data_IF_507241948231
#
_entry.id   IF_507241948231
#
_cell.length_a   1.000
_cell.length_b   1.000
_cell.length_c   1.000
_cell.angle_alpha   90.00
_cell.angle_beta   90.00
_cell.angle_gamma   90.00
#
_symmetry.space_group_name_H-M   'P 1'
#
loop_
_entity.id
_entity.type
_entity.pdbx_description
1 polymer ?
#
# COMPACT_ATOMS: atom_id res chain seq x y z
N UNK A 1 -80.67 21.90 -156.20
CA UNK A 1 -80.38 20.80 -155.52
C UNK A 1 -79.66 20.35 -155.03
N UNK A 2 -78.41 21.67 -154.77
CA UNK A 2 -77.19 21.98 -154.79
C UNK A 2 -76.26 22.31 -153.89
N UNK A 3 -76.96 23.38 -153.28
CA UNK A 3 -76.29 24.06 -151.75
C UNK A 3 -76.84 22.69 -150.38
N UNK A 4 -77.64 22.02 -149.97
CA UNK A 4 -78.34 21.44 -148.84
C UNK A 4 -77.42 20.43 -148.96
N UNK A 5 -76.84 19.96 -149.51
CA UNK A 5 -75.90 18.65 -149.88
C UNK A 5 -74.22 18.96 -148.89
N UNK A 6 -73.84 20.46 -149.47
CA UNK A 6 -72.69 20.81 -148.84
C UNK A 6 -72.75 21.31 -147.63
N UNK A 7 -73.93 21.93 -146.97
CA UNK A 7 -73.87 22.42 -145.85
C UNK A 7 -74.61 21.31 -144.74
N UNK A 8 -74.90 20.22 -145.20
CA UNK A 8 -75.06 18.72 -144.53
C UNK A 8 -73.66 17.79 -144.08
N UNK A 9 -72.58 18.29 -145.34
CA UNK A 9 -71.25 17.27 -145.31
C UNK A 9 -70.64 18.45 -144.30
N UNK A 10 -70.82 19.99 -144.83
CA UNK A 10 -69.77 20.64 -143.84
C UNK A 10 -70.19 20.33 -142.13
N UNK A 11 -71.28 20.63 -141.71
CA UNK A 11 -72.16 20.68 -140.24
C UNK A 11 -71.51 19.20 -140.09
N UNK A 12 -71.44 17.50 -140.87
CA UNK A 12 -71.35 16.16 -140.46
C UNK A 12 -69.71 16.76 -140.18
N UNK A 13 -68.90 17.22 -140.83
CA UNK A 13 -67.76 17.42 -140.54
C UNK A 13 -67.04 18.83 -139.49
N UNK A 14 -67.81 19.60 -138.98
CA UNK A 14 -67.40 20.48 -137.62
C UNK A 14 -67.83 19.72 -136.58
N UNK A 15 -69.14 18.62 -136.43
CA UNK A 15 -69.42 17.46 -135.92
C UNK A 15 -68.41 16.49 -135.43
N UNK A 16 -68.23 16.11 -136.44
CA UNK A 16 -67.26 15.02 -136.17
C UNK A 16 -65.46 15.27 -135.88
N UNK A 17 -64.81 16.78 -136.33
CA UNK A 17 -64.01 17.64 -135.69
C UNK A 17 -64.43 17.97 -134.10
N UNK A 18 -65.42 18.59 -133.78
CA UNK A 18 -65.79 19.21 -132.32
C UNK A 18 -66.02 17.73 -131.37
N UNK A 19 -66.21 16.38 -132.34
CA UNK A 19 -66.16 15.47 -131.00
C UNK A 19 -64.73 15.00 -130.96
N UNK A 20 -63.93 15.35 -131.67
CA UNK A 20 -62.68 14.74 -131.92
C UNK A 20 -62.13 15.77 -131.11
N UNK A 21 -62.03 16.64 -131.06
CA UNK A 21 -61.08 18.11 -130.19
C UNK A 21 -62.04 17.60 -128.54
N UNK A 22 -63.16 17.46 -128.06
CA UNK A 22 -63.97 17.46 -126.97
C UNK A 22 -63.21 15.76 -126.62
N UNK A 23 -63.25 15.42 -127.32
CA UNK A 23 -62.49 13.91 -126.52
C UNK A 23 -60.66 13.88 -126.55
N UNK A 24 -60.34 15.01 -127.37
CA UNK A 24 -58.78 15.57 -127.05
C UNK A 24 -58.80 16.20 -125.52
N UNK A 25 -60.16 16.96 -125.39
CA UNK A 25 -59.96 17.78 -124.38
C UNK A 25 -60.17 16.91 -123.05
N UNK A 26 -61.19 15.86 -122.76
CA UNK A 26 -61.43 14.87 -122.07
C UNK A 26 -60.35 13.96 -121.30
N UNK A 27 -59.46 13.71 -122.44
CA UNK A 27 -58.19 12.82 -122.21
C UNK A 27 -57.54 13.51 -121.77
N UNK A 28 -56.63 14.85 -122.07
CA UNK A 28 -56.10 16.04 -121.63
C UNK A 28 -56.26 16.50 -120.08
N UNK A 29 -57.63 16.17 -119.65
CA UNK A 29 -57.87 16.77 -118.66
C UNK A 29 -57.84 15.75 -117.39
N UNK A 30 -58.62 14.45 -117.81
CA UNK A 30 -58.26 13.01 -116.66
C UNK A 30 -57.15 13.07 -116.58
N UNK A 31 -55.35 13.03 -117.58
CA UNK A 31 -54.66 13.12 -117.76
C UNK A 31 -53.90 14.20 -116.90
N UNK A 32 -53.96 15.58 -116.89
CA UNK A 32 -54.10 16.11 -115.71
C UNK A 32 -53.93 16.21 -114.27
N UNK A 33 -55.56 15.43 -114.04
CA UNK A 33 -55.99 15.12 -113.08
C UNK A 33 -55.14 13.96 -112.17
N UNK A 34 -55.13 12.50 -112.97
CA UNK A 34 -54.34 11.29 -112.54
C UNK A 34 -52.86 12.51 -111.97
N UNK A 35 -52.27 13.04 -113.08
CA UNK A 35 -50.47 13.52 -112.51
C UNK A 35 -51.11 13.97 -111.55
N UNK A 36 -51.64 15.09 -110.99
CA UNK A 36 -52.12 15.99 -110.01
C UNK A 36 -52.06 15.05 -109.10
N UNK A 37 -52.95 13.89 -108.78
CA UNK A 37 -53.31 12.74 -107.94
C UNK A 37 -51.69 12.19 -107.72
N UNK A 38 -51.38 11.63 -108.66
CA UNK A 38 -49.69 11.19 -108.31
C UNK A 38 -48.76 12.22 -107.85
N UNK A 39 -48.86 13.54 -108.27
CA UNK A 39 -47.62 14.36 -107.27
C UNK A 39 -48.23 14.26 -106.22
N UNK A 40 -49.48 14.62 -105.83
CA UNK A 40 -49.56 15.10 -104.45
C UNK A 40 -49.78 13.81 -103.53
N UNK A 41 -49.77 11.94 -104.12
CA UNK A 41 -49.89 10.97 -103.19
C UNK A 41 -47.88 10.75 -103.26
N UNK A 42 -47.09 11.21 -104.02
CA UNK A 42 -45.66 11.12 -103.78
C UNK A 42 -45.05 12.41 -103.09
N UNK A 43 -45.62 13.13 -102.71
CA UNK A 43 -45.03 14.28 -102.06
C UNK A 43 -45.79 14.10 -100.52
N UNK A 44 -47.17 13.09 -100.28
CA UNK A 44 -47.56 13.03 -99.15
C UNK A 44 -46.67 11.59 -98.70
N UNK A 45 -46.42 10.90 -99.43
CA UNK A 45 -45.29 9.75 -99.08
C UNK A 45 -44.14 10.20 -98.69
N UNK A 46 -43.24 11.23 -99.60
CA UNK A 46 -42.08 11.83 -99.20
C UNK A 46 -42.08 12.71 -97.62
N UNK A 47 -43.35 13.50 -97.82
CA UNK A 47 -43.60 13.95 -96.50
C UNK A 47 -43.67 13.25 -94.82
N UNK A 48 -44.25 11.85 -95.20
CA UNK A 48 -44.73 11.03 -94.09
C UNK A 48 -43.50 10.35 -94.16
N UNK A 49 -42.64 9.57 -95.03
CA UNK A 49 -40.91 9.50 -94.79
C UNK A 49 -40.33 10.69 -94.29
N UNK A 50 -40.19 12.04 -94.20
CA UNK A 50 -39.75 13.05 -93.59
C UNK A 50 -40.00 12.98 -92.21
N UNK A 51 -41.07 12.85 -92.11
CA UNK A 51 -41.65 13.32 -90.72
C UNK A 51 -41.67 11.81 -89.74
N UNK A 52 -41.30 10.73 -90.81
CA UNK A 52 -40.98 9.35 -89.62
C UNK A 52 -39.72 9.58 -89.40
N UNK A 53 -38.64 10.09 -90.43
CA UNK A 53 -37.59 9.76 -90.11
C UNK A 53 -36.78 10.76 -89.27
N UNK A 54 -37.87 12.13 -89.43
CA UNK A 54 -37.02 13.84 -88.54
C UNK A 54 -37.39 13.48 -86.98
N UNK A 55 -38.77 12.81 -86.96
CA UNK A 55 -38.87 12.89 -85.85
C UNK A 55 -39.44 11.96 -84.91
N UNK A 56 -40.40 10.74 -85.53
CA UNK A 56 -40.77 9.53 -84.97
C UNK A 56 -39.52 8.78 -84.56
N UNK A 57 -38.47 8.51 -85.39
CA UNK A 57 -37.58 7.75 -84.92
C UNK A 57 -36.44 8.24 -83.88
N UNK A 58 -36.49 9.64 -83.75
CA UNK A 58 -35.87 9.97 -82.37
C UNK A 58 -35.98 10.49 -81.11
N UNK A 59 -37.86 10.70 -81.60
CA UNK A 59 -38.85 9.83 -79.92
C UNK A 59 -39.33 8.47 -79.44
N UNK A 60 -38.52 7.65 -80.86
CA UNK A 60 -38.72 6.16 -80.04
C UNK A 60 -37.19 5.83 -79.07
N UNK A 61 -35.94 6.82 -80.21
CA UNK A 61 -34.83 6.25 -79.10
C UNK A 61 -34.74 6.82 -77.89
N UNK A 62 -35.48 7.86 -77.53
CA UNK A 62 -35.13 8.76 -76.51
C UNK A 62 -36.41 8.04 -75.73
N UNK A 63 -37.13 7.19 -75.76
CA UNK A 63 -38.72 6.77 -75.62
C UNK A 63 -37.66 4.97 -75.02
N UNK A 64 -36.86 4.41 -75.86
CA UNK A 64 -36.08 3.23 -75.41
C UNK A 64 -35.48 3.88 -74.17
N UNK A 65 -34.51 4.65 -74.59
CA UNK A 65 -33.34 5.38 -73.74
C UNK A 65 -33.99 5.57 -72.10
N UNK A 66 -35.29 6.08 -72.19
CA UNK A 66 -35.41 6.16 -71.00
C UNK A 66 -35.91 4.94 -70.43
N UNK A 67 -36.72 4.03 -71.01
CA UNK A 67 -36.82 2.68 -70.64
C UNK A 67 -35.51 1.90 -70.06
N UNK A 68 -34.56 1.95 -70.94
CA UNK A 68 -33.94 1.18 -70.08
C UNK A 68 -32.98 2.06 -68.64
N UNK A 69 -33.02 3.77 -68.87
CA UNK A 69 -32.42 4.08 -67.70
C UNK A 69 -33.46 3.75 -66.28
N UNK A 70 -34.78 3.78 -66.71
CA UNK A 70 -36.19 3.12 -65.64
C UNK A 70 -36.11 1.45 -65.19
N UNK A 71 -34.99 1.13 -66.17
CA UNK A 71 -34.54 -0.37 -65.81
C UNK A 71 -33.61 -0.13 -65.06
N UNK A 72 -32.52 0.70 -64.74
CA UNK A 72 -31.38 0.54 -63.86
C UNK A 72 -30.15 0.80 -65.17
N UNK A 73 -29.99 0.11 -66.45
CA UNK A 73 -29.28 0.26 -67.42
C UNK A 73 -28.81 1.16 -67.80
N UNK A 74 -27.67 1.90 -66.70
CA UNK A 74 -26.77 3.49 -67.30
C UNK A 74 -25.37 3.23 -67.90
N UNK A 75 -25.63 1.78 -68.69
CA UNK A 75 -24.27 1.61 -69.70
C UNK A 75 -23.72 2.03 -70.65
N UNK A 76 -24.68 2.47 -71.39
CA UNK A 76 -24.64 2.79 -72.90
C UNK A 76 -24.99 4.47 -72.93
N UNK A 77 -24.33 5.22 -73.80
CA UNK A 77 -24.49 6.16 -73.71
C UNK A 77 -25.40 6.75 -74.02
N UNK A 78 -26.23 7.61 -74.24
CA UNK A 78 -27.15 8.37 -75.25
C UNK A 78 -26.91 9.74 -75.98
N UNK A 79 -26.11 9.29 -77.45
CA UNK A 79 -25.78 10.46 -78.00
C UNK A 79 -26.91 10.95 -78.99
N UNK A 80 -27.00 12.42 -78.88
CA UNK A 80 -28.20 12.83 -79.85
C UNK A 80 -26.85 13.76 -81.28
N UNK A 81 -27.44 13.73 -82.08
CA UNK A 81 -26.93 13.92 -83.71
C UNK A 81 -27.91 15.19 -84.39
N UNK A 82 -29.05 15.60 -83.77
CA UNK A 82 -29.95 16.57 -83.74
C UNK A 82 -29.83 17.85 -82.93
N UNK A 83 -30.24 18.61 -83.66
CA UNK A 83 -30.17 20.48 -83.28
C UNK A 83 -32.00 20.72 -83.16
N UNK A 84 -32.58 19.92 -82.71
CA UNK A 84 -34.24 20.19 -83.04
C UNK A 84 -34.53 19.33 -81.41
N UNK A 85 -35.13 19.89 -81.23
CA UNK A 85 -36.62 19.57 -79.71
C UNK A 85 -36.00 17.89 -79.47
N UNK A 86 -36.33 17.22 -80.35
CA UNK A 86 -35.78 15.69 -80.09
C UNK A 86 -34.18 15.53 -79.72
N UNK A 87 -33.79 16.04 -80.50
CA UNK A 87 -32.30 16.13 -80.16
C UNK A 87 -31.87 16.91 -78.25
N UNK A 88 -32.42 17.96 -78.38
CA UNK A 88 -32.68 18.54 -76.83
C UNK A 88 -32.55 17.57 -75.60
N UNK A 89 -33.96 16.63 -76.40
CA UNK A 89 -34.37 15.78 -74.88
C UNK A 89 -33.66 14.89 -75.09
N UNK A 90 -32.73 14.34 -76.29
CA UNK A 90 -32.24 13.05 -75.69
C UNK A 90 -31.03 13.51 -75.37
N UNK A 91 -30.39 14.72 -75.33
CA UNK A 91 -29.48 15.32 -74.52
C UNK A 91 -29.34 15.39 -73.46
N UNK A 92 -30.91 15.73 -72.58
CA UNK A 92 -31.32 16.11 -71.42
C UNK A 92 -31.39 14.93 -70.82
N UNK A 93 -31.76 13.96 -70.88
CA UNK A 93 -31.48 11.88 -70.86
C UNK A 93 -30.33 11.55 -70.86
N UNK A 94 -29.44 11.83 -71.82
CA UNK A 94 -27.88 11.68 -71.57
C UNK A 94 -27.76 12.90 -69.97
N UNK A 95 -27.92 13.67 -70.06
CA UNK A 95 -27.55 14.24 -68.76
C UNK A 95 -27.78 13.78 -67.70
N UNK A 96 -28.94 13.29 -67.67
CA UNK A 96 -29.91 12.68 -66.31
C UNK A 96 -29.12 11.21 -66.32
N UNK A 97 -28.36 10.73 -66.86
CA UNK A 97 -28.41 9.12 -67.28
C UNK A 97 -27.06 9.39 -66.92
N UNK A 98 -26.29 10.69 -66.65
CA UNK A 98 -24.59 10.76 -66.49
C UNK A 98 -24.67 11.31 -64.96
N UNK A 99 -25.74 12.15 -64.66
CA UNK A 99 -26.21 11.98 -63.03
C UNK A 99 -26.52 10.94 -62.18
N UNK A 100 -27.53 10.45 -62.61
CA UNK A 100 -27.34 9.02 -61.91
C UNK A 100 -26.59 8.06 -61.98
N UNK A 101 -25.85 7.77 -62.47
CA UNK A 101 -24.48 7.04 -62.70
C UNK A 101 -23.44 7.82 -61.72
N UNK A 102 -23.44 8.84 -61.61
CA UNK A 102 -21.82 9.81 -60.94
C UNK A 102 -22.93 9.52 -59.01
N UNK A 103 -24.11 9.79 -58.78
CA UNK A 103 -24.84 9.39 -57.51
C UNK A 103 -25.12 7.97 -57.58
N UNK A 104 -24.78 7.06 -58.31
CA UNK A 104 -24.79 5.53 -57.88
C UNK A 104 -23.33 5.10 -57.22
N UNK A 105 -22.61 5.90 -58.31
CA UNK A 105 -20.65 5.97 -58.03
C UNK A 105 -20.57 5.96 -56.79
N UNK A 106 -21.03 7.68 -56.27
CA UNK A 106 -21.15 7.86 -54.89
C UNK A 106 -21.45 7.37 -53.80
N UNK A 107 -22.67 6.54 -54.09
CA UNK A 107 -23.72 5.64 -52.94
C UNK A 107 -22.74 4.52 -53.05
N UNK A 108 -22.16 3.86 -53.78
CA UNK A 108 -21.15 3.02 -53.67
C UNK A 108 -20.03 2.79 -53.16
N UNK A 109 -19.55 3.74 -53.00
CA UNK A 109 -18.07 4.11 -52.90
C UNK A 109 -18.29 4.82 -51.06
N UNK A 110 -19.65 5.17 -50.74
CA UNK A 110 -19.96 6.38 -49.81
C UNK A 110 -20.54 4.18 -48.79
N UNK A 111 -20.84 3.19 -49.45
CA UNK A 111 -21.51 1.73 -48.59
C UNK A 111 -19.53 1.76 -48.70
N UNK A 112 -19.27 1.25 -49.46
CA UNK A 112 -17.61 0.63 -48.95
C UNK A 112 -16.85 1.17 -47.93
N UNK A 113 -16.73 2.25 -47.63
CA UNK A 113 -16.34 3.07 -46.58
C UNK A 113 -16.95 2.72 -45.58
N UNK A 114 -18.25 2.68 -45.49
CA UNK A 114 -19.17 2.46 -44.16
C UNK A 114 -18.99 1.38 -43.71
N UNK A 115 -18.63 0.02 -44.93
CA UNK A 115 -18.29 -1.25 -44.48
C UNK A 115 -17.15 -1.87 -43.90
N UNK A 116 -15.81 -0.90 -44.50
CA UNK A 116 -14.35 -0.65 -43.76
C UNK A 116 -14.83 -0.11 -42.48
N UNK A 117 -15.00 0.90 -41.75
CA UNK A 117 -15.38 1.70 -41.12
C UNK A 117 -15.97 0.76 -39.98
N UNK A 118 -17.14 -0.59 -40.10
CA UNK A 118 -17.82 -1.16 -39.71
C UNK A 118 -16.52 -1.72 -39.37
N UNK A 119 -15.75 -2.69 -40.41
CA UNK A 119 -14.54 -3.46 -39.76
C UNK A 119 -13.56 -3.27 -38.86
N UNK A 120 -13.18 -1.77 -38.77
CA UNK A 120 -12.79 -1.08 -37.93
C UNK A 120 -13.06 -1.39 -37.11
N UNK A 121 -14.36 -0.53 -36.38
CA UNK A 121 -15.13 -0.49 -35.19
C UNK A 121 -15.00 -1.84 -34.62
N UNK A 122 -15.51 -2.58 -35.47
CA UNK A 122 -15.35 -4.44 -34.91
C UNK A 122 -14.58 -4.96 -34.28
N UNK A 123 -12.80 -4.22 -35.14
CA UNK A 123 -11.67 -4.81 -34.51
C UNK A 123 -11.38 -4.15 -32.49
N UNK A 124 -11.65 -2.47 -33.28
CA UNK A 124 -11.69 -1.79 -32.03
C UNK A 124 -12.45 -2.09 -30.26
N UNK A 125 -13.94 -2.67 -30.70
CA UNK A 125 -14.74 -3.13 -29.89
C UNK A 125 -14.13 -4.63 -29.36
N UNK A 126 -13.52 -5.64 -29.85
CA UNK A 126 -12.80 -6.79 -29.82
C UNK A 126 -11.94 -6.43 -28.81
N UNK A 127 -10.64 -5.36 -29.20
CA UNK A 127 -9.70 -4.98 -28.73
C UNK A 127 -9.91 -4.35 -27.00
N UNK A 128 -11.53 -3.74 -27.31
CA UNK A 128 -11.83 -2.77 -25.84
C UNK A 128 -12.17 -4.07 -25.15
N UNK A 129 -12.49 -5.56 -25.38
CA UNK A 129 -13.38 -6.04 -24.57
C UNK A 129 -12.39 -7.00 -23.81
N UNK A 130 -11.22 -6.88 -24.93
CA UNK A 130 -9.89 -7.99 -24.19
C UNK A 130 -9.01 -6.87 -23.05
N UNK A 131 -9.32 -5.42 -23.07
CA UNK A 131 -8.83 -4.58 -22.61
C UNK A 131 -9.51 -4.46 -21.36
N UNK A 132 -11.05 -4.70 -20.63
CA UNK A 132 -11.97 -4.73 -19.99
C UNK A 132 -12.14 -5.92 -19.39
N UNK A 133 -11.19 -7.38 -19.90
CA UNK A 133 -10.75 -8.70 -19.03
C UNK A 133 -9.66 -8.44 -18.35
N UNK A 134 -8.57 -7.72 -18.92
CA UNK A 134 -7.43 -7.89 -18.34
C UNK A 134 -7.67 -7.02 -17.06
N UNK A 135 -8.01 -5.56 -17.35
CA UNK A 135 -8.40 -4.55 -16.18
C UNK A 135 -9.36 -5.61 -15.34
N UNK A 136 -10.30 -6.39 -15.44
CA UNK A 136 -10.83 -7.21 -14.37
C UNK A 136 -10.20 -8.12 -13.61
N UNK A 137 -9.07 -8.71 -14.24
CA UNK A 137 -8.25 -9.45 -13.69
C UNK A 137 -7.25 -8.58 -12.70
N UNK A 138 -6.52 -6.97 -13.22
CA UNK A 138 -6.18 -6.24 -12.24
C UNK A 138 -6.76 -6.00 -11.13
N UNK A 139 -8.29 -5.81 -11.12
CA UNK A 139 -8.94 -4.99 -9.96
C UNK A 139 -8.80 -6.26 -8.90
N UNK A 140 -9.30 -7.24 -9.50
CA UNK A 140 -9.40 -8.86 -8.42
C UNK A 140 -7.89 -8.85 -8.10
N UNK A 141 -7.02 -8.54 -8.37
CA UNK A 141 -5.63 -8.95 -7.65
C UNK A 141 -5.26 -7.44 -6.98
N UNK A 142 -5.82 -6.02 -7.24
CA UNK A 142 -5.94 -5.42 -6.32
C UNK A 142 -6.68 -5.42 -4.77
N UNK A 143 -8.02 -5.90 -5.61
CA UNK A 143 -8.91 -6.00 -4.28
C UNK A 143 -7.79 -7.09 -3.20
N UNK A 144 -7.21 -8.47 -3.89
CA UNK A 144 -6.66 -9.36 -3.20
C UNK A 144 -5.59 -8.77 -2.19
N UNK A 145 -4.78 -7.63 -2.87
CA UNK A 145 -3.59 -7.18 -2.03
C UNK A 145 -3.93 -5.80 -1.04
N UNK A 146 -5.24 -5.45 -1.31
CA UNK A 146 -5.65 -4.94 -0.21
C UNK A 146 -6.53 -5.41 1.04
N UNK A 147 -6.99 -6.66 0.85
CA UNK A 147 -7.50 -7.54 1.70
C UNK A 147 -6.29 -7.54 2.53
N UNK A 148 -4.86 -8.63 1.74
CA UNK A 148 -3.74 -8.53 2.20
C UNK A 148 -3.25 -7.52 3.46
N UNK A 149 -3.21 -6.59 3.08
CA UNK A 149 -2.69 -5.08 3.56
C UNK A 149 -3.47 -4.71 4.75
N UNK A 150 -4.80 -5.17 4.51
CA UNK A 150 -5.81 -4.91 5.80
C UNK A 150 -5.49 -5.99 6.80
N UNK A 151 -4.53 -6.98 6.71
CA UNK A 151 -4.65 -7.99 7.65
C UNK A 151 -3.60 -7.39 8.40
N UNK A 152 -2.08 -7.46 7.42
CA UNK A 152 -1.39 -7.24 7.99
C UNK A 152 -1.21 -5.44 8.54
N UNK A 153 -2.40 -4.66 8.38
CA UNK A 153 -2.34 -3.73 9.04
C UNK A 153 -2.91 -3.71 10.58
N UNK A 154 -4.25 -5.01 10.55
CA UNK A 154 -4.54 -5.13 11.63
C UNK A 154 -3.92 -6.12 13.41
N UNK A 155 -2.87 -6.98 12.35
CA UNK A 155 -1.65 -7.35 12.78
C UNK A 155 -0.76 -6.38 13.57
N UNK A 156 0.08 -5.60 12.50
CA UNK A 156 0.75 -4.24 13.62
C UNK A 156 -0.30 -3.47 14.64
N UNK A 157 -1.39 -3.26 14.41
CA UNK A 157 -2.14 -2.81 15.49
C UNK A 157 -2.50 -4.03 16.59
N UNK A 158 -2.49 -5.16 16.64
CA UNK A 158 -2.55 -5.77 18.08
C UNK A 158 -1.13 -5.72 18.00
N UNK A 159 -0.14 -6.01 17.88
CA UNK A 159 1.64 -6.24 17.86
C UNK A 159 1.55 -4.78 18.95
N UNK A 160 1.40 -3.44 18.34
CA UNK A 160 1.45 -2.43 18.77
C UNK A 160 0.57 -2.01 19.84
N UNK A 161 -0.87 -2.80 20.49
CA UNK A 161 -1.43 -3.36 21.84
C UNK A 161 -0.53 -3.91 22.81
N UNK A 162 -0.29 -4.88 22.33
CA UNK A 162 0.36 -6.11 23.32
C UNK A 162 2.10 -5.29 23.82
N UNK A 163 2.69 -4.72 22.72
CA UNK A 163 3.29 -4.11 23.45
C UNK A 163 3.43 -2.77 24.00
N UNK A 164 2.30 -1.84 24.02
CA UNK A 164 1.73 -1.21 25.22
C UNK A 164 1.57 -1.74 26.45
N UNK A 165 1.12 -2.94 26.53
CA UNK A 165 0.70 -3.25 27.57
C UNK A 165 1.77 -4.23 28.39
N UNK A 166 2.45 -4.92 27.35
CA UNK A 166 3.78 -5.11 27.91
C UNK A 166 4.84 -3.71 28.78
N UNK A 167 5.00 -3.10 28.23
CA UNK A 167 5.74 -1.51 28.43
C UNK A 167 5.01 -1.03 29.72
N UNK A 168 4.07 -1.40 29.96
CA UNK A 168 3.08 -0.76 31.24
C UNK A 168 3.54 -1.60 32.32
N UNK A 169 3.23 -3.01 32.27
CA UNK A 169 3.84 -4.33 32.91
C UNK A 169 4.89 -4.21 32.81
N UNK A 170 6.22 -3.13 32.52
CA UNK A 170 7.60 -3.34 32.54
C UNK A 170 7.58 -2.22 33.60
N UNK A 171 6.82 -0.98 33.28
CA UNK A 171 6.90 0.74 34.14
C UNK A 171 6.50 -0.20 35.71
N UNK A 172 5.49 -0.72 35.89
CA UNK A 172 4.82 -1.21 37.36
C UNK A 172 5.86 -2.09 38.18
N UNK A 173 6.37 -2.74 37.60
CA UNK A 173 7.57 -4.12 37.88
C UNK A 173 8.91 -3.37 38.09
N UNK A 174 9.29 -2.42 37.30
CA UNK A 174 10.01 -1.33 37.75
C UNK A 174 9.98 -0.05 38.67
N UNK A 175 8.71 -0.07 39.07
CA UNK A 175 8.48 1.08 39.97
C UNK A 175 8.32 0.05 41.71
N UNK A 176 8.00 -1.01 41.45
CA UNK A 176 7.96 -2.00 42.34
C UNK A 176 9.33 -2.74 42.53
N UNK A 177 9.97 -2.96 41.97
CA UNK A 177 12.12 -2.87 42.71
C UNK A 177 12.27 -1.61 43.02
N UNK A 178 12.13 -0.59 42.69
CA UNK A 178 12.48 0.77 42.92
C UNK A 178 12.01 1.03 44.63
N UNK A 179 10.74 0.66 44.75
CA UNK A 179 10.83 0.42 46.04
C UNK A 179 10.97 -0.47 47.12
N UNK A 180 11.45 -1.51 46.44
CA UNK A 180 12.05 -2.44 47.22
C UNK A 180 13.58 -2.19 47.66
N UNK A 181 13.99 -2.00 46.15
CA UNK A 181 15.87 -1.37 46.50
C UNK A 181 15.60 -0.06 48.00
N UNK A 182 14.79 0.85 47.86
CA UNK A 182 14.60 1.50 48.84
C UNK A 182 14.31 0.61 50.20
N UNK A 183 13.42 -0.20 50.53
CA UNK A 183 13.09 -0.90 51.45
C UNK A 183 14.83 -1.37 52.00
N UNK A 184 15.34 -2.13 50.86
CA UNK A 184 16.65 -2.52 51.24
C UNK A 184 17.47 -1.63 52.18
N UNK A 185 17.62 -0.43 50.99
CA UNK A 185 18.48 0.71 51.62
C UNK A 185 18.11 1.06 53.45
N UNK A 186 16.81 1.31 53.73
CA UNK A 186 16.38 0.91 55.28
C UNK A 186 17.01 0.44 55.79
N UNK A 187 17.00 -1.04 55.58
CA UNK A 187 16.80 -2.28 56.38
C UNK A 187 18.58 -2.36 56.66
N UNK A 188 19.71 -1.86 55.43
CA UNK A 188 21.01 -1.67 55.63
C UNK A 188 21.43 -0.50 56.39
N UNK A 189 20.38 0.37 57.09
CA UNK A 189 20.70 1.47 57.46
C UNK A 189 19.99 1.16 58.95
N UNK A 190 19.21 0.26 59.40
CA UNK A 190 19.21 -0.22 60.61
C UNK A 190 20.30 -1.02 60.82
N UNK A 191 20.65 -2.34 59.91
CA UNK A 191 21.61 -2.80 60.25
C UNK A 191 22.76 -2.50 60.85
N UNK A 192 23.59 -1.13 59.98
CA UNK A 192 24.76 -0.43 60.17
C UNK A 192 24.83 0.22 61.60
N UNK A 193 23.64 0.65 62.46
CA UNK A 193 23.48 1.03 63.69
C UNK A 193 23.53 0.18 64.74
N UNK A 194 23.13 -1.25 63.74
CA UNK A 194 23.15 -2.39 65.28
C UNK A 194 24.27 -2.85 65.27
N UNK A 195 25.30 -2.62 64.24
CA UNK A 195 26.27 -3.05 64.42
C UNK A 195 27.40 -1.70 65.41
N UNK A 196 27.41 -0.68 64.76
CA UNK A 196 27.39 0.64 65.70
C UNK A 196 27.43 0.35 66.89
N UNK A 197 26.21 0.20 67.44
CA UNK A 197 25.85 -0.34 68.64
C UNK A 197 26.39 -1.52 69.43
N UNK A 198 26.48 -2.64 68.90
CA UNK A 198 27.50 -3.21 69.00
C UNK A 198 28.89 -3.16 69.12
N UNK A 199 29.25 -2.36 68.57
CA UNK A 199 30.80 -2.21 68.35
C UNK A 199 31.09 -1.11 69.74
N UNK A 200 30.35 -0.42 70.03
CA UNK A 200 30.52 0.34 71.25
C UNK A 200 30.41 -0.34 72.63
N UNK A 201 29.77 -1.85 72.57
CA UNK A 201 29.80 -2.64 73.66
C UNK A 201 30.52 -3.51 73.58
N UNK A 202 31.35 -4.00 72.35
CA UNK A 202 32.44 -4.75 72.49
C UNK A 202 33.54 -3.63 73.06
N UNK A 203 34.29 -2.78 72.75
CA UNK A 203 35.13 -1.85 72.82
C UNK A 203 34.84 -1.67 74.59
N UNK A 204 33.42 -1.25 74.89
CA UNK A 204 33.29 -1.08 76.42
C UNK A 204 33.50 -2.28 77.40
N UNK A 205 33.18 -3.66 76.88
CA UNK A 205 33.89 -4.72 77.38
C UNK A 205 35.47 -4.97 77.41
N UNK A 206 36.11 -4.64 76.45
CA UNK A 206 37.48 -4.96 76.15
C UNK A 206 37.91 -3.57 77.40
N UNK A 207 37.13 -2.31 77.67
CA UNK A 207 37.80 -1.84 78.75
C UNK A 207 37.58 -2.51 79.79
N UNK A 208 36.61 -3.08 80.58
CA UNK A 208 36.18 -3.51 81.71
C UNK A 208 37.30 -4.87 81.80
N UNK A 209 37.82 -5.28 80.63
CA UNK A 209 38.58 -6.77 80.71
C UNK A 209 40.36 -6.16 80.63
N UNK A 210 40.54 -4.88 80.51
CA UNK A 210 41.78 -3.88 80.99
C UNK A 210 41.63 -3.86 82.46
N UNK A 211 40.54 -3.14 82.76
CA UNK A 211 40.51 -3.23 84.57
C UNK A 211 41.24 -4.09 84.95
N UNK A 212 40.10 -5.22 84.69
CA UNK A 212 40.44 -6.77 85.35
C UNK A 212 41.71 -6.86 85.79
N UNK A 213 42.80 -6.43 84.30
CA UNK A 213 44.23 -7.31 84.15
C UNK A 213 44.67 -6.44 85.27
N UNK A 214 44.17 -5.32 85.56
CA UNK A 214 45.23 -4.00 86.70
C UNK A 214 44.85 -4.62 87.67
N UNK A 215 43.58 -5.02 88.05
CA UNK A 215 43.35 -5.65 89.32
C UNK A 215 44.19 -6.70 89.85
N UNK A 216 44.02 -7.81 88.55
CA UNK A 216 44.90 -9.05 88.74
C UNK A 216 46.61 -8.55 88.82
N UNK A 217 47.14 -7.66 88.85
CA UNK A 217 48.89 -7.26 88.91
C UNK A 217 48.75 -6.73 89.91
N UNK A 218 47.80 -5.79 90.67
CA UNK A 218 47.92 -5.51 92.36
C UNK A 218 47.25 -6.90 92.69
N UNK A 219 46.29 -8.23 92.91
CA UNK A 219 46.66 -9.54 93.87
C UNK A 219 47.95 -10.31 93.42
N UNK A 220 48.35 -10.02 92.25
CA UNK A 220 49.93 -10.74 92.04
C UNK A 220 50.89 -9.81 92.66
N UNK A 221 50.97 -8.87 92.85
CA UNK A 221 51.50 -8.09 93.51
C UNK A 221 51.71 -8.48 95.08
N UNK A 222 50.10 -8.36 95.87
CA UNK A 222 50.06 -8.90 97.34
C UNK A 222 50.37 -10.58 97.30
N UNK A 223 50.35 -11.26 96.14
CA UNK A 223 50.30 -12.40 96.85
C UNK A 223 52.28 -12.62 97.10
N UNK A 224 52.63 -11.99 96.21
CA UNK A 224 54.18 -11.68 95.80
C UNK A 224 54.94 -11.12 97.51
N UNK A 225 54.38 -10.31 97.98
CA UNK A 225 54.61 -9.77 99.13
C UNK A 225 53.99 -10.62 99.80
N UNK A 226 53.09 -10.70 100.31
CA UNK A 226 52.62 -11.86 101.26
C UNK A 226 53.71 -13.10 101.30
N UNK A 227 53.72 -14.17 99.92
CA UNK A 227 54.61 -14.37 100.14
C UNK A 227 56.41 -14.29 100.93
N UNK A 228 57.12 -13.22 100.63
CA UNK A 228 57.86 -12.84 100.94
C UNK A 228 57.74 -12.48 102.65
N UNK A 229 56.82 -12.06 102.88
CA UNK A 229 56.27 -12.21 104.56
C UNK A 229 56.21 -13.16 105.21
N UNK A 230 55.76 -14.20 104.32
CA UNK A 230 55.77 -15.66 105.12
C UNK A 230 56.76 -16.61 105.20
N UNK A 231 57.95 -16.22 103.99
CA UNK A 231 59.14 -16.45 103.90
C UNK A 231 60.29 -16.02 105.19
N UNK A 232 60.31 -14.91 105.68
CA UNK A 232 60.54 -13.80 106.52
C UNK A 232 60.06 -14.57 108.11
N UNK A 233 58.91 -14.60 108.06
CA UNK A 233 57.79 -15.27 109.21
C UNK A 233 58.67 -16.52 109.70
N UNK A 234 59.10 -17.29 108.48
CA UNK A 234 59.19 -19.00 108.84
C UNK A 234 61.02 -18.62 109.35
N UNK A 235 61.41 -18.05 109.02
CA UNK A 235 63.04 -17.60 109.00
C UNK A 235 62.92 -17.59 110.21
N UNK A 236 62.30 -16.45 111.10
CA UNK A 236 62.36 -16.16 112.53
C UNK A 236 61.62 -17.17 113.22
N UNK A 237 60.34 -17.38 113.04
CA UNK A 237 59.75 -18.99 113.61
C UNK A 237 61.20 -20.29 113.85
N UNK A 238 61.64 -20.57 112.67
CA UNK A 238 63.02 -21.52 113.12
C UNK A 238 63.69 -21.07 113.82
N UNK A 239 63.95 -19.35 113.73
CA UNK A 239 65.47 -18.95 115.04
C UNK A 239 64.78 -19.02 116.19
N UNK A 240 63.23 -19.00 116.77
CA UNK A 240 62.79 -19.04 117.72
C UNK A 240 62.76 -20.48 118.21
N UNK A 241 63.57 -21.73 117.81
CA UNK A 241 63.79 -22.81 118.11
C UNK A 241 62.85 -23.57 118.64
N UNK A 242 62.29 -24.10 119.69
CA UNK A 242 61.04 -25.57 120.09
C UNK A 242 59.58 -24.15 120.57
N UNK A 243 59.88 -23.06 121.15
CA UNK A 243 59.02 -21.90 121.00
C UNK A 243 58.18 -21.52 119.79
N UNK A 244 59.11 -21.67 118.64
CA UNK A 244 58.24 -20.75 117.60
C UNK A 244 57.65 -22.21 116.45
N UNK A 245 57.39 -23.09 116.64
CA UNK A 245 57.13 -24.61 116.23
C UNK A 245 55.48 -23.87 115.62
N UNK A 246 55.01 -23.83 116.29
CA UNK A 246 53.51 -23.26 115.84
C UNK A 246 53.27 -22.00 114.94
N UNK A 247 54.37 -21.30 115.00
CA UNK A 247 54.78 -20.02 114.04
C UNK A 247 55.23 -20.72 112.40
N UNK A 248 56.07 -21.48 112.88
CA UNK A 248 56.51 -22.13 111.69
C UNK A 248 55.94 -22.72 110.67
N UNK A 249 54.75 -23.46 111.40
CA UNK A 249 53.72 -24.49 110.68
C UNK A 249 52.74 -23.22 109.44
N UNK A 250 51.88 -22.02 110.46
CA UNK A 250 51.05 -21.02 110.03
C UNK A 250 51.53 -20.19 109.09
N UNK A 251 53.62 -20.27 109.58
CA UNK A 251 54.10 -19.05 108.16
C UNK A 251 54.43 -20.34 106.52
N UNK A 252 54.79 -21.53 106.87
CA UNK A 252 54.82 -22.12 105.84
C UNK A 252 52.96 -22.23 105.39
N UNK A 253 51.90 -22.43 105.78
CA UNK A 253 50.61 -22.94 105.36
C UNK A 253 50.37 -20.66 104.46
N UNK A 254 50.68 -19.95 104.99
CA UNK A 254 51.05 -18.31 104.84
C UNK A 254 51.52 -18.90 103.11
N UNK A 255 52.69 -19.18 103.08
CA UNK A 255 53.34 -19.47 102.29
C UNK A 255 52.80 -19.88 100.80
N UNK A 256 52.27 -21.12 100.89
CA UNK A 256 51.65 -22.22 100.29
C UNK A 256 50.18 -21.63 100.32
N UNK A 257 49.63 -20.83 100.72
CA UNK A 257 48.29 -20.14 99.99
C UNK A 257 48.80 -18.79 98.75
N UNK A 258 50.11 -18.20 99.28
CA UNK A 258 50.29 -16.95 98.67
C UNK A 258 50.82 -17.66 97.59
N UNK A 259 51.61 -18.75 97.31
CA UNK A 259 52.31 -19.47 95.97
C UNK A 259 50.77 -19.60 95.34
N UNK A 260 49.75 -20.53 95.66
CA UNK A 260 48.41 -20.76 95.32
C UNK A 260 47.56 -19.58 94.63
N UNK A 261 47.61 -18.44 95.34
CA UNK A 261 47.11 -17.26 94.76
C UNK A 261 47.80 -16.94 93.43
N UNK A 262 49.29 -16.93 93.42
CA UNK A 262 50.36 -16.36 92.18
C UNK A 262 49.71 -17.42 91.25
N UNK A 263 49.59 -18.84 91.41
CA UNK A 263 49.42 -19.67 90.51
C UNK A 263 48.02 -19.11 89.64
N UNK A 264 46.99 -19.20 90.84
CA UNK A 264 45.51 -18.88 89.83
C UNK A 264 45.72 -17.73 89.02
N UNK A 265 45.80 -16.87 89.73
CA UNK A 265 45.99 -15.49 89.39
C UNK A 265 46.59 -15.09 87.32
N UNK A 266 47.92 -16.46 88.05
CA UNK A 266 48.33 -16.45 86.20
C UNK A 266 47.57 -16.82 85.14
N UNK A 267 46.95 -18.08 86.17
CA UNK A 267 45.66 -18.69 84.92
C UNK A 267 44.73 -17.62 84.77
N UNK A 268 44.20 -16.47 85.34
CA UNK A 268 43.58 -15.66 85.03
C UNK A 268 43.87 -14.56 84.08
N UNK A 269 44.76 -14.20 84.32
CA UNK A 269 45.74 -13.37 83.68
C UNK A 269 45.78 -14.06 81.94
N UNK A 270 46.28 -15.46 81.66
CA UNK A 270 46.05 -15.65 80.64
C UNK A 270 44.52 -15.92 80.04
N UNK A 271 43.64 -16.22 80.92
CA UNK A 271 42.13 -16.15 80.50
C UNK A 271 41.75 -14.67 79.96
N UNK A 272 42.25 -13.31 80.93
CA UNK A 272 41.87 -12.26 80.46
C UNK A 272 42.31 -11.97 79.42
N UNK A 273 43.93 -12.37 78.88
CA UNK A 273 44.56 -11.64 77.66
C UNK A 273 43.93 -12.82 76.76
N UNK A 274 43.10 -13.82 76.64
CA UNK A 274 42.17 -14.50 75.16
C UNK A 274 40.71 -13.88 75.22
N UNK A 275 40.44 -13.01 76.56
CA UNK A 275 39.04 -12.72 76.11
C UNK A 275 39.09 -11.44 75.40
N UNK A 276 40.32 -10.67 75.51
CA UNK A 276 41.28 -9.39 74.99
C UNK A 276 41.30 -9.31 74.15
N UNK A 277 42.25 -10.45 73.27
CA UNK A 277 42.22 -11.10 71.80
C UNK A 277 41.15 -10.97 71.39
N UNK A 278 40.17 -11.88 71.93
CA UNK A 278 38.77 -12.13 71.54
C UNK A 278 37.85 -10.90 71.45
N UNK A 279 37.70 -9.47 72.04
CA UNK A 279 37.06 -8.88 72.12
C UNK A 279 38.18 -7.67 70.48
N UNK A 280 38.78 -7.62 70.98
CA UNK A 280 39.78 -6.69 69.77
C UNK A 280 39.66 -7.63 68.40
N UNK A 281 39.21 -8.76 67.89
CA UNK A 281 38.94 -9.38 66.87
C UNK A 281 37.19 -9.26 66.92
N UNK A 282 36.82 -9.28 67.34
CA UNK A 282 35.12 -9.33 67.21
C UNK A 282 34.82 -7.18 67.03
N UNK A 283 35.97 -5.95 67.34
CA UNK A 283 35.34 -4.98 67.15
C UNK A 283 36.17 -4.78 65.20
N UNK A 284 37.58 -5.60 65.09
CA UNK A 284 37.84 -5.60 64.01
C UNK A 284 36.82 -6.23 62.25
N UNK A 285 36.13 -7.54 63.17
CA UNK A 285 35.50 -8.07 62.19
C UNK A 285 34.11 -7.34 62.48
N UNK A 286 33.67 -6.35 63.22
CA UNK A 286 32.39 -5.47 62.90
C UNK A 286 32.58 -4.54 62.01
N UNK A 287 34.14 -3.74 62.40
CA UNK A 287 34.33 -2.71 61.29
C UNK A 287 34.60 -2.87 59.45
N UNK A 288 34.88 -4.07 59.35
CA UNK A 288 35.04 -5.26 58.09
C UNK A 288 33.32 -5.05 57.80
N UNK A 289 32.39 -6.16 58.80
CA UNK A 289 30.97 -5.80 58.72
C UNK A 289 30.09 -4.32 58.27
N UNK A 290 30.59 -3.12 58.85
CA UNK A 290 30.53 -1.58 58.72
C UNK A 290 30.74 -1.02 57.19
N UNK A 291 31.74 -1.69 56.94
CA UNK A 291 32.63 -1.41 55.38
C UNK A 291 31.49 -2.13 54.30
N UNK A 292 31.09 -3.72 54.57
CA UNK A 292 30.19 -3.87 53.59
C UNK A 292 29.13 -3.78 53.55
N UNK A 293 28.26 -3.64 54.92
CA UNK A 293 26.98 -2.75 54.65
C UNK A 293 27.17 -1.67 53.54
N UNK A 294 27.53 -0.45 54.16
CA UNK A 294 28.24 0.66 53.73
C UNK A 294 28.16 0.36 51.76
N UNK A 295 28.77 -0.33 51.42
CA UNK A 295 29.37 -0.93 49.95
C UNK A 295 27.38 -0.93 49.32
N UNK A 296 26.92 -1.95 50.18
CA UNK A 296 25.37 -2.86 49.91
C UNK A 296 24.38 -1.66 49.64
N UNK A 297 24.64 -0.75 51.03
CA UNK A 297 23.70 0.76 50.85
C UNK A 297 23.97 1.48 49.10
N UNK A 298 25.02 1.75 48.81
CA UNK A 298 25.22 2.15 47.83
C UNK A 298 25.26 1.65 46.72
N UNK A 299 25.22 0.34 46.63
CA UNK A 299 24.76 -0.97 45.55
C UNK A 299 22.97 -0.38 45.16
N UNK A 300 22.47 -0.67 46.42
CA UNK A 300 20.89 -0.81 46.34
C UNK A 300 20.67 0.59 45.68
N UNK A 301 21.10 1.82 46.47
CA UNK A 301 20.82 3.45 45.73
C UNK A 301 21.12 3.42 44.27
N UNK A 302 21.74 2.58 43.43
CA UNK A 302 22.82 2.59 42.53
C UNK A 302 21.15 1.82 41.35
N UNK A 303 20.68 1.08 42.64
CA UNK A 303 20.15 -0.03 41.30
C UNK A 303 18.16 1.09 41.73
N UNK A 304 18.48 1.54 42.60
CA UNK A 304 16.75 2.18 43.02
C UNK A 304 17.24 3.07 41.70
N UNK A 305 17.55 3.97 41.65
CA UNK A 305 18.23 5.14 40.28
C UNK A 305 17.90 4.62 38.83
N UNK A 306 18.61 3.06 38.59
CA UNK A 306 18.41 2.63 37.71
C UNK A 306 17.08 2.19 37.51
N UNK A 307 16.32 1.26 37.91
CA UNK A 307 14.95 1.32 38.06
C UNK A 307 14.17 2.34 37.91
N UNK A 308 14.18 3.44 38.30
CA UNK A 308 13.87 4.82 38.38
C UNK A 308 14.27 5.35 36.54
N UNK A 309 15.49 5.42 36.17
CA UNK A 309 15.50 5.39 34.64
C UNK A 309 14.81 4.73 33.57
N UNK A 310 14.65 3.12 34.19
CA UNK A 310 13.87 2.16 33.38
C UNK A 310 12.46 2.85 33.35
N UNK A 311 12.27 3.28 34.19
CA UNK A 311 10.33 3.70 34.60
C UNK A 311 10.14 4.93 34.22
N UNK A 312 10.62 5.92 33.92
CA UNK A 312 11.24 7.32 33.29
C UNK A 312 11.08 6.90 31.65
N UNK A 313 11.78 6.15 31.86
CA UNK A 313 12.31 5.86 29.72
C UNK A 313 10.96 5.12 29.67
N UNK A 314 10.23 4.42 29.83
CA UNK A 314 8.91 4.20 29.15
C UNK A 314 8.08 4.87 28.92
N UNK A 315 7.56 5.47 28.10
CA UNK A 315 6.52 6.25 27.35
C UNK A 315 5.45 6.05 28.45
N UNK A 316 5.00 6.67 29.85
CA UNK A 316 3.70 6.94 29.83
C UNK A 316 2.54 7.02 28.76
N UNK A 317 2.54 5.96 28.31
CA UNK A 317 1.00 5.96 27.06
C UNK A 317 -0.07 6.84 27.81
N UNK A 318 -0.10 8.47 27.35
CA UNK A 318 -1.15 8.94 27.41
C UNK A 318 -1.38 8.59 25.87
N UNK A 319 -2.28 7.88 25.66
CA UNK A 319 -2.87 7.44 24.56
C UNK A 319 -4.32 8.59 24.60
N UNK A 320 -4.26 9.31 23.88
CA UNK A 320 -4.68 11.06 23.54
C UNK A 320 -5.18 10.10 22.45
N UNK A 321 -6.46 10.40 22.45
CA UNK A 321 -7.67 9.55 21.98
C UNK A 321 -7.28 10.36 20.73
N UNK A 322 -6.85 10.52 20.01
CA UNK A 322 -7.43 11.03 18.29
C UNK A 322 -8.51 10.08 17.55
#
# INVERSE_FOLDING_TARGET
MDELSIMVGSNNRQIGEGAIAAGKTESTANLNLYIGIGVAFVAAFVLALFISRVISSPIACALFSAQRIAGGDLTQPIVSTHHDEAGLMLTALGDMQTSLKSTIGQISSAADQLASAAEELNAVTEESSRGLTRQNDEIQQAATAVNEMTAAVEEVARNAMSTSDASKQTSTEAATGRDQARDAVNAINTVSDEISSSTTMVEELAGRVREIGKVLDVIRGIAEQTNLLALNAAIEAARAGEQGRGFAVVADEVRALAARTQASTGEIETMIGSVQASADQAVRAMGNSRTLASNTQSLAQATGQSLERIAKSLPRSTIATC
#
